data_IF_750543704275
#
_entry.id   IF_750543704275
#
_cell.length_a   1.000
_cell.length_b   1.000
_cell.length_c   1.000
_cell.angle_alpha   90.00
_cell.angle_beta   90.00
_cell.angle_gamma   90.00
#
_symmetry.space_group_name_H-M   'P 1'
#
loop_
_entity.id
_entity.type
_entity.pdbx_description
1 polymer ?
#
# COMPACT_ATOMS: atom_id res chain seq x y z
N UNK A 1 13.84 -35.07 1.03
CA UNK A 1 13.40 -33.51 1.64
C UNK A 1 14.26 -32.49 1.17
N UNK A 2 13.72 -31.49 0.60
CA UNK A 2 14.09 -30.44 0.72
C UNK A 2 13.05 -29.27 -0.19
N UNK A 3 12.48 -28.25 0.58
CA UNK A 3 11.78 -27.23 0.10
C UNK A 3 11.84 -26.10 -0.86
N UNK A 4 10.99 -26.12 -1.89
CA UNK A 4 10.96 -24.73 -2.59
C UNK A 4 10.15 -23.65 -2.16
N UNK A 5 11.08 -22.95 -1.47
CA UNK A 5 10.20 -21.36 -1.09
C UNK A 5 9.28 -20.88 -1.69
N UNK A 6 8.03 -21.34 -1.63
CA UNK A 6 6.92 -20.47 -2.66
C UNK A 6 6.64 -18.85 -2.33
N UNK A 7 7.42 -17.78 -3.39
CA UNK A 7 7.45 -16.60 -2.90
C UNK A 7 6.24 -16.17 -2.85
N UNK A 8 5.48 -15.45 -2.10
CA UNK A 8 4.02 -15.07 -2.19
C UNK A 8 3.97 -14.31 -2.70
N UNK A 9 5.05 -13.68 -3.27
CA UNK A 9 4.63 -12.39 -4.44
C UNK A 9 4.34 -12.64 -5.81
N UNK A 10 4.61 -13.96 -5.72
CA UNK A 10 4.67 -14.68 -7.43
C UNK A 10 3.11 -14.72 -7.77
N UNK A 11 2.05 -14.31 -6.69
CA UNK A 11 0.66 -14.88 -6.77
C UNK A 11 0.25 -13.92 -7.73
N UNK A 12 0.52 -12.90 -7.28
CA UNK A 12 -0.26 -11.17 -8.26
C UNK A 12 0.38 -11.01 -9.40
N UNK A 13 1.49 -11.37 -9.86
CA UNK A 13 2.07 -11.12 -11.31
C UNK A 13 1.67 -11.89 -12.62
N UNK A 14 0.72 -12.67 -12.47
CA UNK A 14 -0.53 -12.93 -13.15
C UNK A 14 -1.21 -12.88 -13.84
N UNK A 15 -1.91 -12.14 -13.79
CA UNK A 15 -3.39 -11.56 -14.15
C UNK A 15 -3.78 -10.32 -15.49
N UNK A 16 -3.11 -10.81 -16.57
CA UNK A 16 -3.72 -9.69 -17.31
C UNK A 16 -4.77 -9.56 -17.59
N UNK A 17 -5.56 -8.32 -17.48
CA UNK A 17 -6.34 -7.96 -18.52
C UNK A 17 -7.56 -9.22 -18.81
N UNK A 18 -8.90 -9.13 -18.54
CA UNK A 18 -10.37 -9.63 -18.72
C UNK A 18 -10.77 -10.31 -18.10
N UNK A 19 -10.74 -9.94 -16.73
CA UNK A 19 -12.25 -10.37 -15.90
C UNK A 19 -12.82 -9.94 -15.05
N UNK A 20 -13.87 -9.27 -14.68
CA UNK A 20 -14.37 -8.53 -13.66
C UNK A 20 -14.56 -9.30 -12.61
N UNK A 21 -14.41 -8.25 -11.47
CA UNK A 21 -14.99 -8.05 -10.48
C UNK A 21 -14.63 -9.50 -9.32
N UNK A 22 -13.76 -9.54 -8.20
CA UNK A 22 -13.78 -10.60 -7.63
C UNK A 22 -12.85 -10.41 -6.66
N UNK A 23 -11.51 -9.69 -6.85
CA UNK A 23 -10.56 -9.40 -6.46
C UNK A 23 -10.19 -8.90 -5.32
N UNK A 24 -9.70 -8.57 -4.08
CA UNK A 24 -9.73 -7.37 -3.46
C UNK A 24 -8.89 -6.01 -4.62
N UNK A 25 -9.22 -4.89 -4.52
CA UNK A 25 -8.93 -4.25 -5.60
C UNK A 25 -7.42 -3.91 -4.80
N UNK A 26 -6.23 -3.80 -5.77
CA UNK A 26 -4.84 -4.22 -5.56
C UNK A 26 -4.67 -2.43 -4.71
N UNK A 27 -5.37 -1.58 -4.89
CA UNK A 27 -5.09 -0.31 -4.17
C UNK A 27 -5.70 -0.90 -2.90
N UNK A 28 -6.33 -1.06 -2.92
CA UNK A 28 -7.03 -1.66 -0.99
C UNK A 28 -6.12 -2.19 -0.13
N UNK A 29 -5.55 -3.01 -0.78
CA UNK A 29 -4.77 -3.90 -0.45
C UNK A 29 -2.96 -3.26 0.15
N UNK A 30 -2.50 -2.14 -0.78
CA UNK A 30 -1.68 -1.05 -0.32
C UNK A 30 -2.20 -0.13 1.20
N UNK A 31 -3.42 0.08 0.97
CA UNK A 31 -3.79 0.56 1.92
C UNK A 31 -3.97 0.17 2.95
N UNK A 32 -4.48 -0.96 3.17
CA UNK A 32 -4.01 -1.98 4.48
C UNK A 32 -2.70 -2.72 4.78
N UNK A 33 -1.75 -2.38 4.25
CA UNK A 33 -0.28 -2.24 4.22
C UNK A 33 0.07 -1.17 5.01
N UNK A 34 -0.14 -0.09 4.77
CA UNK A 34 0.05 1.19 5.59
C UNK A 34 -0.78 0.77 6.86
N UNK A 35 -1.87 0.65 6.66
CA UNK A 35 -2.60 0.53 8.06
C UNK A 35 -2.53 -0.25 9.22
N UNK A 36 -1.60 -1.46 8.64
CA UNK A 36 -0.95 -2.49 9.42
C UNK A 36 0.50 -1.82 10.03
N UNK A 37 1.54 -1.64 8.91
CA UNK A 37 2.46 -0.57 9.40
C UNK A 37 2.11 0.27 10.82
N UNK A 38 1.30 1.12 10.45
CA UNK A 38 1.38 2.29 11.40
C UNK A 38 0.57 1.53 12.65
N UNK A 39 -0.48 0.43 12.84
CA UNK A 39 -0.53 0.11 14.14
C UNK A 39 0.13 -0.58 14.80
N UNK A 40 1.05 -1.23 13.92
CA UNK A 40 2.37 -2.10 14.37
C UNK A 40 3.18 -0.57 15.32
N UNK A 41 3.43 0.41 14.30
CA UNK A 41 4.29 1.65 15.04
C UNK A 41 3.73 1.90 16.42
N UNK A 42 2.31 2.17 16.25
CA UNK A 42 1.49 3.00 17.37
C UNK A 42 1.46 1.70 18.51
N UNK A 43 1.40 0.10 18.14
CA UNK A 43 1.71 -0.56 19.44
C UNK A 43 3.13 -0.84 19.85
N UNK A 44 4.66 -0.45 19.04
CA UNK A 44 6.12 -0.52 19.74
C UNK A 44 5.52 0.95 20.84
N UNK A 45 4.95 2.18 20.32
CA UNK A 45 4.71 3.45 20.96
C UNK A 45 4.59 3.06 22.75
N UNK A 46 3.37 2.29 22.29
CA UNK A 46 3.34 1.84 23.79
C UNK A 46 3.97 1.13 24.59
N UNK A 47 4.09 0.00 24.32
CA UNK A 47 5.38 -1.03 24.59
C UNK A 47 6.27 0.10 25.11
N UNK A 48 6.75 0.97 23.84
CA UNK A 48 8.54 1.94 25.10
C UNK A 48 7.94 2.16 25.93
N UNK A 49 6.65 3.32 25.98
CA UNK A 49 6.06 3.90 26.99
C UNK A 49 5.72 3.27 28.46
N UNK A 50 5.77 1.33 28.44
CA UNK A 50 5.70 0.97 29.58
C UNK A 50 6.53 0.09 29.48
N UNK A 51 7.92 0.42 28.90
CA UNK A 51 9.50 -0.48 29.27
C UNK A 51 9.33 -1.94 28.99
N UNK A 52 8.17 -2.76 27.94
CA UNK A 52 7.74 -3.70 27.61
C UNK A 52 8.76 -4.03 26.24
N UNK A 53 10.43 -4.19 26.13
CA UNK A 53 11.16 -4.07 25.83
C UNK A 53 11.05 -5.46 24.59
N UNK A 54 10.41 -6.82 25.22
CA UNK A 54 10.46 -7.85 23.97
C UNK A 54 9.40 -7.02 22.95
N UNK A 55 7.91 -7.08 23.54
CA UNK A 55 7.42 -6.65 22.38
C UNK A 55 7.09 -5.62 21.97
N UNK A 56 7.91 -4.64 22.13
CA UNK A 56 8.29 -3.11 21.74
C UNK A 56 8.92 -3.82 20.25
N UNK A 57 10.18 -4.58 21.07
CA UNK A 57 10.84 -5.11 19.51
C UNK A 57 10.27 -5.75 18.64
N UNK A 58 9.05 -6.65 18.83
CA UNK A 58 8.62 -7.51 18.24
C UNK A 58 7.31 -6.53 16.94
N UNK A 59 6.82 -5.71 18.08
CA UNK A 59 6.28 -4.44 17.00
C UNK A 59 7.03 -3.37 15.60
N UNK A 60 8.13 -3.08 16.10
CA UNK A 60 8.90 -2.64 15.40
C UNK A 60 9.43 -3.31 14.33
N UNK A 61 9.69 -4.83 14.49
CA UNK A 61 9.87 -5.61 13.64
C UNK A 61 9.00 -6.06 12.57
N UNK A 62 8.05 -5.91 13.20
CA UNK A 62 6.61 -6.29 12.41
C UNK A 62 6.41 -5.22 11.06
N UNK A 63 6.37 -3.75 12.18
CA UNK A 63 6.15 -2.61 10.97
C UNK A 63 7.30 -2.51 9.99
N UNK A 64 8.62 -2.98 10.23
CA UNK A 64 9.83 -2.90 9.09
C UNK A 64 9.37 -3.78 8.13
N UNK A 65 9.13 -5.27 8.56
CA UNK A 65 8.78 -6.45 7.85
C UNK A 65 7.81 -5.92 6.83
N UNK A 66 6.64 -5.21 7.25
CA UNK A 66 5.44 -4.72 6.39
C UNK A 66 5.99 -3.72 4.81
N UNK A 67 6.75 -2.67 5.74
CA UNK A 67 7.61 -1.75 4.90
C UNK A 67 8.14 -2.31 3.92
N UNK A 68 9.28 -3.33 3.93
CA UNK A 68 10.01 -3.58 3.18
C UNK A 68 10.18 -4.74 2.56
N UNK A 69 8.92 -6.02 2.83
CA UNK A 69 8.48 -7.22 2.31
C UNK A 69 7.28 -6.98 1.91
N UNK A 70 6.36 -6.25 2.28
CA UNK A 70 5.20 -5.58 1.58
C UNK A 70 5.04 -4.43 0.45
N UNK A 71 5.10 -3.12 1.14
CA UNK A 71 4.97 -2.02 -0.01
C UNK A 71 6.10 -1.57 -0.72
N UNK A 72 7.35 -1.94 -0.44
CA UNK A 72 8.41 -1.68 -1.10
C UNK A 72 8.90 -2.53 -2.18
N UNK A 73 8.13 -4.13 -2.19
CA UNK A 73 7.95 -4.87 -3.17
C UNK A 73 7.30 -4.96 -3.86
N UNK A 74 6.43 -4.20 -3.69
CA UNK A 74 5.13 -3.92 -4.84
C UNK A 74 5.47 -2.75 -5.46
N UNK A 75 6.51 -2.12 -4.73
CA UNK A 75 7.07 -1.11 -6.31
C UNK A 75 7.45 -1.90 -7.53
N UNK A 76 7.02 -1.31 -8.47
CA UNK A 76 6.91 -1.75 -10.29
C UNK A 76 8.48 -0.71 -10.39
N UNK A 77 9.42 -0.67 -9.92
CA UNK A 77 10.83 0.10 -10.31
C UNK A 77 11.22 0.28 -11.44
N UNK A 78 10.87 -0.90 -12.25
CA UNK A 78 11.13 -0.93 -13.61
C UNK A 78 10.75 -0.23 -14.38
N UNK A 79 9.18 -0.09 -14.19
CA UNK A 79 8.43 0.71 -15.04
C UNK A 79 7.94 2.66 -14.62
N UNK A 80 8.24 2.29 -13.46
CA UNK A 80 7.76 3.76 -12.42
C UNK A 80 8.76 4.35 -12.72
N UNK A 81 10.59 4.19 -12.97
CA UNK A 81 11.34 4.97 -12.94
C UNK A 81 11.80 6.06 -11.57
N UNK A 82 12.26 7.37 -12.23
CA UNK A 82 12.07 8.36 -10.48
C UNK A 82 11.49 8.17 -9.49
N UNK A 83 10.61 8.14 -10.02
CA UNK A 83 9.77 8.49 -8.84
C UNK A 83 9.00 7.04 -8.11
N UNK A 84 9.82 5.90 -8.89
CA UNK A 84 9.57 4.91 -7.59
C UNK A 84 10.55 4.35 -7.35
N UNK A 85 11.73 5.11 -7.46
CA UNK A 85 13.08 4.97 -7.03
C UNK A 85 12.92 5.93 -5.85
N UNK A 86 12.53 7.00 -6.08
CA UNK A 86 12.25 8.22 -4.74
C UNK A 86 11.57 7.47 -3.55
N UNK A 87 10.46 6.48 -3.95
CA UNK A 87 9.29 5.85 -3.14
C UNK A 87 10.19 4.93 -2.28
N UNK A 88 11.26 4.39 -3.14
CA UNK A 88 12.08 2.92 -2.52
C UNK A 88 12.88 3.67 -1.30
N UNK A 89 13.33 4.48 -1.43
CA UNK A 89 14.16 5.54 -0.91
C UNK A 89 13.61 5.75 0.17
N UNK A 90 12.18 6.44 0.16
CA UNK A 90 11.72 6.68 1.13
C UNK A 90 11.28 5.73 1.82
N UNK A 91 11.15 4.83 1.63
CA UNK A 91 10.46 3.37 2.38
C UNK A 91 11.89 2.76 3.27
N UNK A 92 12.67 2.71 2.37
CA UNK A 92 14.32 2.20 3.15
C UNK A 92 14.44 3.22 4.57
N UNK A 93 14.16 4.80 4.61
CA UNK A 93 14.47 5.39 5.33
C UNK A 93 13.86 5.54 6.26
N UNK A 94 12.79 5.09 6.59
CA UNK A 94 11.68 5.21 7.39
C UNK A 94 11.37 3.84 8.46
N UNK A 95 11.96 2.61 7.26
CA UNK A 95 12.63 1.33 7.86
C UNK A 95 14.07 1.88 9.02
N UNK A 96 15.02 2.71 8.60
CA UNK A 96 16.07 2.67 9.56
C UNK A 96 15.58 3.70 10.69
N UNK A 97 15.03 4.62 10.36
CA UNK A 97 14.06 5.36 11.50
C UNK A 97 13.48 4.56 12.78
N UNK A 98 12.96 3.05 11.98
CA UNK A 98 12.27 2.25 12.74
C UNK A 98 13.16 1.67 13.86
N UNK A 99 14.46 1.43 13.08
CA UNK A 99 15.35 0.32 13.78
C UNK A 99 16.19 1.18 14.71
N UNK A 100 16.49 2.75 14.22
CA UNK A 100 16.98 3.23 15.15
C UNK A 100 16.09 3.76 16.51
N UNK A 101 14.75 4.20 16.52
CA UNK A 101 14.14 3.62 17.48
C UNK A 101 14.04 2.80 18.21
N UNK A 102 14.01 1.63 17.92
CA UNK A 102 14.27 0.32 18.25
C UNK A 102 15.54 0.27 19.70
N UNK A 103 16.59 0.75 18.66
CA UNK A 103 18.02 0.78 18.91
C UNK A 103 18.40 2.36 20.49
N UNK A 104 17.53 2.98 20.02
CA UNK A 104 18.03 4.07 21.20
C UNK A 104 16.56 4.46 22.00
N UNK A 105 15.36 3.63 21.87
CA UNK A 105 14.34 3.92 22.53
C UNK A 105 13.51 5.31 21.75
N UNK A 106 13.98 5.75 21.18
CA UNK A 106 13.50 7.02 20.63
C UNK A 106 11.81 7.26 19.64
N UNK A 107 10.98 7.61 20.98
CA UNK A 107 9.96 7.84 20.52
C UNK A 107 9.31 8.88 19.30
N UNK A 108 10.05 9.80 19.39
CA UNK A 108 10.20 10.90 18.32
C UNK A 108 10.35 10.39 16.72
N UNK A 109 11.34 9.25 17.05
CA UNK A 109 11.70 8.50 15.18
C UNK A 109 10.80 7.68 15.05
N UNK A 110 9.80 7.00 15.90
CA UNK A 110 8.48 6.34 15.50
C UNK A 110 6.92 7.44 15.00
N UNK A 111 7.67 7.98 15.61
CA UNK A 111 6.45 9.32 15.68
C UNK A 111 6.35 9.69 14.41
N UNK A 112 7.81 9.93 13.68
CA UNK A 112 8.39 10.37 12.47
C UNK A 112 8.09 9.76 11.19
N UNK A 113 8.59 8.13 11.68
CA UNK A 113 8.40 7.33 10.35
C UNK A 113 6.82 7.01 10.73
N UNK A 114 5.59 7.05 11.51
CA UNK A 114 4.42 6.97 11.41
C UNK A 114 3.33 8.37 10.45
N UNK A 115 4.04 9.39 10.70
CA UNK A 115 3.65 10.82 10.17
C UNK A 115 3.88 10.22 8.56
N UNK A 116 5.56 9.96 8.19
CA UNK A 116 5.70 9.98 6.66
C UNK A 116 5.05 8.80 5.95
N UNK A 117 4.59 7.61 7.16
CA UNK A 117 3.52 6.44 6.42
C UNK A 117 1.88 7.19 6.47
N UNK A 118 1.68 7.90 7.13
CA UNK A 118 0.64 8.66 7.14
C UNK A 118 0.45 9.33 5.53
N UNK A 119 1.24 10.27 5.46
CA UNK A 119 1.70 10.99 4.10
C UNK A 119 1.29 10.48 2.86
N UNK A 120 1.95 9.30 3.28
CA UNK A 120 2.25 8.62 1.85
C UNK A 120 0.85 7.37 1.85
N UNK A 121 -0.06 6.83 2.58
CA UNK A 121 -1.31 6.41 2.74
C UNK A 121 -2.16 7.70 2.57
N UNK A 122 -2.15 8.66 2.84
CA UNK A 122 -3.32 9.56 2.12
C UNK A 122 -3.58 10.29 1.02
N UNK A 123 -2.24 9.76 0.54
CA UNK A 123 -2.00 10.25 -1.19
C UNK A 123 -2.32 9.22 -1.64
N UNK A 124 -1.71 7.91 -1.35
CA UNK A 124 -2.61 7.07 -1.94
C UNK A 124 -4.02 6.79 -1.72
N UNK A 125 -4.51 6.91 -0.88
CA UNK A 125 -6.31 7.00 -0.76
C UNK A 125 -6.76 7.82 -1.97
N UNK A 126 -6.38 9.14 -2.21
CA UNK A 126 -6.81 9.69 -2.77
C UNK A 126 -6.67 9.76 -4.51
N UNK A 127 -5.67 9.09 -4.77
CA UNK A 127 -5.50 8.58 -5.99
C UNK A 127 -7.14 7.50 -6.63
N UNK A 128 -6.96 6.50 -5.40
CA UNK A 128 -8.24 5.55 -5.47
C UNK A 128 -9.57 6.28 -5.68
N UNK A 129 -9.74 7.04 -4.69
CA UNK A 129 -11.16 8.15 -5.06
C UNK A 129 -10.92 8.76 -6.63
N UNK A 130 -9.94 9.15 -6.74
CA UNK A 130 -9.85 10.13 -8.53
C UNK A 130 -10.15 8.57 -9.13
N UNK A 131 -9.54 7.61 -9.06
CA UNK A 131 -9.96 6.48 -9.91
C UNK A 131 -11.55 5.90 -10.26
N UNK A 132 -11.73 6.29 -9.25
CA UNK A 132 -13.58 5.95 -9.36
C UNK A 132 -14.65 6.71 -9.16
N UNK A 133 -14.15 7.81 -9.64
CA UNK A 133 -15.28 9.32 -9.84
C UNK A 133 -15.46 9.62 -11.56
N UNK A 134 -14.44 8.80 -12.16
CA UNK A 134 -14.58 8.90 -13.89
C UNK A 134 -15.75 8.95 -14.15
N UNK A 135 -16.55 9.71 -14.69
CA UNK A 135 -18.25 9.87 -15.72
C UNK A 135 -18.00 9.15 -16.33
N UNK A 136 -19.39 8.43 -16.40
CA UNK A 136 -19.45 7.22 -18.01
C UNK A 136 -19.09 8.49 -18.75
N UNK A 137 -18.15 7.82 -19.81
CA UNK A 137 -18.05 8.22 -20.90
C UNK A 137 -19.66 8.55 -21.87
N UNK A 138 -20.03 9.62 -22.22
CA UNK A 138 -21.44 9.97 -22.61
C UNK A 138 -21.24 9.40 -24.19
N UNK A 139 -21.65 8.44 -24.57
CA UNK A 139 -21.12 7.90 -26.24
C UNK A 139 -21.88 8.62 -27.12
N UNK A 140 -20.96 9.34 -28.14
CA UNK A 140 -21.67 10.45 -28.61
C UNK A 140 -22.92 10.16 -29.76
N UNK A 141 -23.21 8.99 -30.12
CA UNK A 141 -24.57 8.16 -30.91
C UNK A 141 -25.08 8.40 -30.48
N UNK A 142 -25.99 8.67 -29.06
CA UNK A 142 -27.42 8.14 -28.57
C UNK A 142 -28.13 9.58 -28.61
N UNK A 143 -28.12 9.80 -29.93
CA UNK A 143 -29.15 11.06 -29.97
C UNK A 143 -29.74 10.69 -31.56
N UNK A 144 -29.74 9.78 -31.88
CA UNK A 144 -30.62 8.82 -33.36
C UNK A 144 -31.23 7.80 -32.44
N UNK A 145 -32.79 7.82 -32.06
CA UNK A 145 -33.84 7.03 -31.59
C UNK A 145 -34.31 7.37 -32.75
N UNK A 146 -34.50 6.14 -33.07
CA UNK A 146 -35.10 5.47 -34.49
C UNK A 146 -36.90 5.99 -34.74
N UNK A 147 -37.40 6.82 -35.71
CA UNK A 147 -38.53 7.29 -35.61
C UNK A 147 -38.90 5.38 -36.67
N UNK A 148 -39.59 4.61 -35.99
CA UNK A 148 -39.91 3.60 -36.74
C UNK A 148 -41.04 3.78 -37.51
N UNK A 149 -41.03 3.17 -39.03
CA UNK A 149 -42.00 3.10 -40.16
C UNK A 149 -43.21 2.74 -39.26
N UNK A 150 -44.57 2.78 -39.04
CA UNK A 150 -45.90 2.31 -39.02
C UNK A 150 -46.82 2.50 -39.91
N UNK A 151 -46.81 2.12 -40.73
CA UNK A 151 -48.33 1.26 -41.53
C UNK A 151 -49.67 2.31 -41.03
N UNK A 152 -50.26 2.67 -42.20
CA UNK A 152 -51.26 2.52 -42.42
C UNK A 152 -51.33 3.39 -44.28
#
# INVERSE_FOLDING_TARGET
MFGMTQNPAAAYAQIGVDTMIQSADPHRLIVMLFEGARTAISMARLHMEHNEIPEKGAAISQAIDIINNGLLVSLDIENGGELAERLAALYEYISQRLLWANLKNNVAALDEANQLLGELQSAWVMIARRLNHRPPQREPWRLNGSISPLSI
#
